data_IF_871191886901
#
_entry.id   IF_871191886901
#
_cell.length_a   1.000
_cell.length_b   1.000
_cell.length_c   1.000
_cell.angle_alpha   90.00
_cell.angle_beta   90.00
_cell.angle_gamma   90.00
#
_symmetry.space_group_name_H-M   'P 1'
#
loop_
_entity.id
_entity.type
_entity.pdbx_description
1 polymer ?
#
# COMPACT_ATOMS: atom_id res chain seq x y z
N UNK A 1 -42.48 -5.40 31.98
CA UNK A 1 -41.97 -5.82 30.88
C UNK A 1 -41.70 -4.65 29.62
N UNK A 2 -40.08 -4.27 29.57
CA UNK A 2 -39.01 -3.20 28.89
C UNK A 2 -38.56 -4.53 27.70
N UNK A 3 -39.21 -3.87 26.62
CA UNK A 3 -38.86 -4.67 25.23
C UNK A 3 -37.31 -4.08 25.22
N UNK A 4 -36.39 -4.74 25.65
CA UNK A 4 -35.22 -4.88 24.87
C UNK A 4 -35.08 -4.93 23.32
N UNK A 5 -35.28 -3.59 22.65
CA UNK A 5 -35.06 -3.38 21.21
C UNK A 5 -33.83 -3.73 20.61
N UNK A 6 -33.18 -4.90 21.28
CA UNK A 6 -31.96 -4.74 20.13
C UNK A 6 -32.05 -4.29 19.04
N UNK A 7 -31.03 -3.35 18.83
CA UNK A 7 -30.73 -2.60 17.84
C UNK A 7 -29.42 -3.57 17.07
N UNK A 8 -30.47 -4.64 16.35
CA UNK A 8 -29.52 -5.48 15.45
C UNK A 8 -29.30 -4.82 14.33
N UNK A 9 -27.64 -4.09 14.45
CA UNK A 9 -26.91 -3.12 13.32
C UNK A 9 -26.98 -4.37 12.87
N UNK A 10 -27.77 -3.76 11.61
CA UNK A 10 -27.65 -5.15 10.70
C UNK A 10 -26.26 -4.46 10.00
N UNK A 11 -25.24 -5.89 9.90
CA UNK A 11 -23.81 -5.85 8.70
C UNK A 11 -24.36 -5.63 7.62
N UNK A 12 -25.26 -5.14 7.40
CA UNK A 12 -25.67 -4.49 5.59
C UNK A 12 -24.35 -3.58 5.00
N UNK A 13 -23.80 -4.12 4.50
CA UNK A 13 -22.73 -3.32 3.72
C UNK A 13 -22.99 -2.53 2.69
N UNK A 14 -22.43 -1.42 2.58
CA UNK A 14 -23.17 -0.48 1.74
C UNK A 14 -23.54 -0.90 0.22
N UNK A 15 -24.22 -0.51 -0.56
CA UNK A 15 -24.76 -1.05 -1.38
C UNK A 15 -24.49 -0.33 -2.57
N UNK A 16 -23.88 -0.81 -3.74
CA UNK A 16 -23.55 -0.04 -4.85
C UNK A 16 -24.49 1.37 -5.48
N UNK A 17 -26.07 0.40 -5.41
CA UNK A 17 -26.63 1.56 -5.66
C UNK A 17 -27.35 2.55 -5.04
N UNK A 18 -26.80 2.22 -3.57
CA UNK A 18 -26.97 3.55 -2.90
C UNK A 18 -25.71 4.72 -3.28
N UNK A 19 -24.44 4.54 -3.85
CA UNK A 19 -23.46 4.97 -3.76
C UNK A 19 -23.96 6.83 -4.74
N UNK A 20 -23.43 7.65 -4.99
CA UNK A 20 -23.20 8.39 -6.05
C UNK A 20 -23.06 8.18 -7.21
N UNK A 21 -23.93 8.66 -8.63
CA UNK A 21 -23.85 7.85 -9.73
C UNK A 21 -22.12 7.80 -10.14
N UNK A 22 -21.40 8.92 -10.03
CA UNK A 22 -20.05 9.11 -10.54
C UNK A 22 -19.45 7.68 -10.12
N UNK A 23 -19.57 7.19 -8.44
CA UNK A 23 -18.65 6.22 -8.35
C UNK A 23 -19.53 4.54 -8.54
N UNK A 24 -20.85 4.74 -9.12
CA UNK A 24 -21.07 3.52 -9.69
C UNK A 24 -20.42 3.56 -10.93
N UNK A 25 -20.17 4.35 -11.47
CA UNK A 25 -19.55 4.45 -13.14
C UNK A 25 -18.58 4.31 -12.61
N UNK A 26 -17.59 4.60 -11.75
CA UNK A 26 -16.48 4.26 -11.53
C UNK A 26 -16.21 3.07 -11.35
N UNK A 27 -17.01 1.96 -10.53
CA UNK A 27 -16.71 0.90 -9.95
C UNK A 27 -17.45 0.21 -11.41
N UNK A 28 -17.87 -0.02 -12.39
CA UNK A 28 -18.66 -0.06 -13.55
C UNK A 28 -17.48 -0.22 -14.58
N UNK A 29 -16.14 0.81 -14.62
CA UNK A 29 -15.35 1.16 -15.57
C UNK A 29 -13.89 0.40 -14.36
N UNK A 30 -14.07 -0.36 -13.35
CA UNK A 30 -12.56 -0.79 -12.54
C UNK A 30 -12.00 -1.39 -13.30
N UNK A 31 -12.20 -1.90 -14.81
CA UNK A 31 -11.09 -3.06 -15.41
C UNK A 31 -10.17 -1.74 -16.52
N UNK A 32 -10.96 -0.31 -16.83
CA UNK A 32 -9.81 0.44 -17.45
C UNK A 32 -8.81 1.19 -16.60
N UNK A 33 -9.29 0.88 -15.06
CA UNK A 33 -8.33 1.77 -14.34
C UNK A 33 -6.92 0.55 -13.72
N UNK A 34 -7.66 -0.87 -13.73
CA UNK A 34 -6.75 -2.18 -13.68
C UNK A 34 -6.10 -1.87 -15.10
N UNK A 35 -6.64 -1.69 -16.38
CA UNK A 35 -5.23 -1.84 -17.47
C UNK A 35 -4.27 -0.57 -17.27
N UNK A 36 -4.70 0.23 -16.86
CA UNK A 36 -4.01 1.54 -17.14
C UNK A 36 -2.78 1.40 -15.85
N UNK A 37 -2.85 0.64 -14.80
CA UNK A 37 -1.66 0.52 -14.28
C UNK A 37 -0.60 -0.68 -14.84
N UNK A 38 -0.84 -1.15 -16.01
CA UNK A 38 0.02 -2.44 -16.81
C UNK A 38 1.07 -1.41 -18.11
N UNK A 39 -0.03 0.10 -18.51
CA UNK A 39 0.88 0.73 -19.57
C UNK A 39 1.80 1.12 -18.79
N UNK A 40 3.00 0.92 -20.09
CA UNK A 40 4.21 1.48 -19.75
C UNK A 40 4.03 2.97 -19.91
N UNK A 41 4.86 3.58 -18.92
CA UNK A 41 4.96 5.41 -19.40
C UNK A 41 5.83 5.76 -19.98
N UNK A 42 6.63 4.58 -20.47
CA UNK A 42 7.89 4.94 -21.77
C UNK A 42 6.90 4.99 -23.10
N UNK A 43 5.51 4.79 -23.71
CA UNK A 43 4.45 4.66 -24.24
C UNK A 43 3.73 5.68 -24.48
N UNK A 44 3.62 6.59 -23.28
CA UNK A 44 2.72 7.78 -22.89
C UNK A 44 3.64 8.79 -23.38
N UNK A 45 4.82 8.88 -23.20
CA UNK A 45 6.33 9.60 -23.29
C UNK A 45 6.16 10.36 -24.43
N UNK A 46 6.90 11.22 -25.43
CA UNK A 46 6.58 11.88 -26.72
C UNK A 46 8.15 11.02 -27.40
N UNK A 47 8.77 10.73 -27.90
CA UNK A 47 9.53 10.29 -28.68
C UNK A 47 11.07 11.38 -28.88
N UNK A 48 12.04 10.63 -27.88
CA UNK A 48 13.09 11.14 -27.40
C UNK A 48 13.15 11.78 -25.95
N UNK A 49 12.29 11.24 -25.58
CA UNK A 49 12.38 11.36 -23.56
C UNK A 49 12.75 10.07 -23.37
N UNK A 50 13.94 10.18 -22.02
CA UNK A 50 14.40 9.34 -21.74
C UNK A 50 13.72 8.57 -20.66
N UNK A 51 13.51 7.19 -20.37
CA UNK A 51 12.46 6.74 -20.19
C UNK A 51 12.94 6.23 -18.38
N UNK A 52 14.10 6.72 -18.25
CA UNK A 52 14.91 6.78 -16.90
C UNK A 52 15.40 8.23 -16.83
N UNK A 53 15.25 8.43 -15.90
CA UNK A 53 15.64 9.69 -15.14
C UNK A 53 16.72 9.51 -13.53
N UNK A 54 17.58 10.54 -14.23
CA UNK A 54 18.76 10.02 -13.53
C UNK A 54 18.58 11.15 -12.02
N UNK A 55 18.10 10.84 -10.73
CA UNK A 55 17.22 11.01 -9.44
C UNK A 55 18.77 12.05 -8.96
N UNK A 56 19.66 10.78 -8.72
CA UNK A 56 21.04 10.92 -7.86
C UNK A 56 21.91 11.17 -8.93
N UNK A 57 23.02 12.33 -8.97
CA UNK A 57 24.24 11.92 -9.92
C UNK A 57 24.91 10.54 -9.21
N UNK A 58 25.80 9.75 -10.07
CA UNK A 58 26.02 8.53 -9.78
C UNK A 58 25.62 7.11 -9.24
N UNK A 59 24.11 7.12 -9.11
CA UNK A 59 23.05 6.59 -8.82
C UNK A 59 22.17 5.87 -9.95
N UNK A 60 22.05 4.48 -10.07
CA UNK A 60 20.95 3.74 -10.78
C UNK A 60 19.88 4.86 -11.37
N UNK A 61 19.75 4.51 -13.02
CA UNK A 61 18.68 5.07 -13.51
C UNK A 61 17.40 4.62 -13.00
N UNK A 62 16.08 5.74 -12.33
CA UNK A 62 14.63 4.99 -11.53
C UNK A 62 14.10 5.21 -12.79
N UNK A 63 12.97 4.50 -12.72
CA UNK A 63 12.15 3.97 -13.38
C UNK A 63 11.01 4.98 -13.23
N UNK A 64 10.85 5.64 -14.17
CA UNK A 64 9.19 6.38 -13.54
C UNK A 64 7.87 5.78 -13.70
N UNK A 65 7.09 6.04 -12.56
CA UNK A 65 5.89 4.93 -12.34
C UNK A 65 4.77 5.83 -13.58
N UNK A 66 4.89 7.21 -13.82
CA UNK A 66 4.03 7.40 -14.55
C UNK A 66 2.53 8.26 -13.77
N UNK A 67 2.21 9.29 -14.00
CA UNK A 67 0.87 9.96 -13.61
C UNK A 67 -0.28 9.27 -13.46
N UNK A 68 -0.47 8.45 -14.65
CA UNK A 68 -1.44 7.67 -15.33
C UNK A 68 -2.01 6.14 -13.98
N UNK A 69 -0.71 5.73 -14.09
CA UNK A 69 -0.66 4.31 -12.68
C UNK A 69 -1.26 5.39 -11.34
N UNK A 70 -0.53 5.84 -11.11
CA UNK A 70 -0.87 7.12 -9.45
C UNK A 70 -2.34 7.32 -9.70
N UNK A 71 -2.42 7.36 -10.56
CA UNK A 71 -4.33 7.87 -10.25
C UNK A 71 -5.25 6.89 -10.80
N UNK A 72 -4.60 5.67 -11.27
CA UNK A 72 -5.19 4.48 -11.38
C UNK A 72 -5.13 3.94 -9.75
N UNK A 73 -4.04 3.72 -9.18
CA UNK A 73 -3.93 3.49 -7.88
C UNK A 73 -4.92 3.69 -7.10
N UNK A 74 -4.55 5.78 -6.90
CA UNK A 74 -5.79 6.18 -5.97
C UNK A 74 -7.18 6.01 -6.08
N UNK A 75 -7.78 5.77 -7.59
CA UNK A 75 -9.15 5.48 -7.84
C UNK A 75 -9.31 3.77 -7.29
N UNK A 76 -8.32 2.88 -7.25
CA UNK A 76 -8.77 1.36 -6.92
C UNK A 76 -8.99 1.80 -5.19
N UNK A 77 -8.13 3.01 -4.83
CA UNK A 77 -7.92 2.84 -3.35
C UNK A 77 -9.44 3.22 -2.52
N UNK A 78 -9.74 4.25 -3.61
CA UNK A 78 -10.95 5.18 -3.02
C UNK A 78 -11.97 4.20 -2.91
N UNK A 79 -12.40 3.31 -3.78
CA UNK A 79 -13.81 2.37 -4.65
C UNK A 79 -13.79 1.13 -3.00
N UNK A 80 -12.26 0.34 -2.89
CA UNK A 80 -12.23 -0.28 -1.71
C UNK A 80 -12.69 0.15 -0.37
N UNK A 81 -12.16 1.46 -0.44
CA UNK A 81 -12.34 1.80 0.78
C UNK A 81 -13.57 2.02 1.32
N UNK A 82 -14.36 2.45 0.25
CA UNK A 82 -15.73 1.95 0.56
C UNK A 82 -16.48 1.24 1.11
N UNK A 83 -15.90 0.07 1.54
CA UNK A 83 -16.04 -1.12 2.13
C UNK A 83 -17.59 -2.08 1.51
N UNK A 84 -17.59 -1.59 0.28
CA UNK A 84 -18.70 -1.91 -0.61
C UNK A 84 -18.78 -3.50 -1.77
N UNK A 85 -19.86 -4.89 -0.66
CA UNK A 85 -19.34 -5.80 -1.16
C UNK A 85 -18.72 -6.15 -2.55
N UNK A 86 -20.08 -5.40 -3.31
CA UNK A 86 -20.03 -5.87 -5.09
C UNK A 86 -19.20 -5.44 -5.54
N UNK A 87 -18.34 -4.02 -4.50
CA UNK A 87 -16.95 -3.58 -5.53
C UNK A 87 -16.23 -4.19 -5.27
N UNK A 88 -15.58 -4.97 -3.47
CA UNK A 88 -14.81 -5.64 -3.56
C UNK A 88 -14.50 -7.41 -4.15
N UNK A 89 -16.43 -7.60 -4.29
CA UNK A 89 -16.08 -8.75 -5.31
C UNK A 89 -15.64 -9.09 -6.55
N UNK A 90 -15.94 -7.70 -7.42
CA UNK A 90 -15.27 -7.33 -8.62
C UNK A 90 -14.14 -7.00 -8.41
N UNK A 91 -13.55 -6.26 -7.68
CA UNK A 91 -11.91 -6.19 -7.82
C UNK A 91 -10.83 -7.50 -6.94
N UNK A 92 -11.95 -8.68 -6.48
CA UNK A 92 -10.98 -10.03 -6.44
C UNK A 92 -11.23 -10.57 -7.60
N UNK A 93 -11.98 -10.41 -8.75
CA UNK A 93 -12.07 -11.13 -9.92
C UNK A 93 -11.14 -10.24 -10.97
N UNK A 94 -10.56 -9.26 -10.90
CA UNK A 94 -10.53 -8.26 -11.89
C UNK A 94 -9.06 -8.73 -12.09
N UNK A 95 -8.88 -9.53 -13.14
CA UNK A 95 -7.52 -9.84 -14.49
C UNK A 95 -7.29 -8.43 -14.79
N UNK A 96 -6.17 -8.16 -14.86
CA UNK A 96 -5.42 -7.28 -15.61
C UNK A 96 -5.36 -7.22 -16.81
N UNK A 97 -5.70 -8.62 -17.60
CA UNK A 97 -6.02 -8.90 -19.05
C UNK A 97 -6.85 -9.68 -19.16
N UNK A 98 -7.72 -9.84 -20.44
CA UNK A 98 -8.38 -11.06 -20.62
C UNK A 98 -8.11 -12.22 -20.96
N UNK A 99 -6.91 -12.51 -20.88
CA UNK A 99 -6.32 -14.13 -20.94
C UNK A 99 -6.98 -14.86 -20.25
N UNK A 100 -6.67 -16.38 -20.93
CA UNK A 100 -7.08 -17.53 -20.16
C UNK A 100 -6.05 -17.51 -19.43
N UNK A 101 -4.90 -17.13 -19.40
CA UNK A 101 -3.55 -17.26 -18.27
C UNK A 101 -3.86 -17.39 -17.18
N UNK A 102 -3.88 -18.16 -15.69
CA UNK A 102 -4.41 -18.29 -14.56
C UNK A 102 -2.86 -17.60 -13.81
N UNK A 103 -1.74 -17.51 -14.64
CA UNK A 103 -0.94 -17.06 -13.99
C UNK A 103 -0.26 -15.57 -14.36
N UNK A 104 -0.79 -14.94 -14.45
CA UNK A 104 -0.99 -13.33 -14.49
C UNK A 104 -1.49 -12.99 -13.22
N UNK A 105 -0.99 -11.35 -12.88
CA UNK A 105 -1.41 -10.90 -11.77
C UNK A 105 -2.50 -10.42 -11.44
N UNK A 106 -3.22 -10.72 -10.52
CA UNK A 106 -4.45 -9.81 -9.94
C UNK A 106 -4.06 -8.62 -10.02
N UNK A 107 -5.06 -7.52 -10.19
CA UNK A 107 -4.76 -5.93 -9.97
C UNK A 107 -4.20 -5.58 -8.67
N UNK A 108 -5.09 -6.34 -7.85
CA UNK A 108 -3.63 -5.82 -6.22
C UNK A 108 -2.54 -6.56 -6.03
N UNK A 109 -2.56 -8.00 -6.75
CA UNK A 109 -0.87 -8.58 -6.73
C UNK A 109 -0.11 -6.99 -7.37
N UNK A 110 -0.17 -7.14 -8.45
CA UNK A 110 0.41 -6.02 -9.67
C UNK A 110 0.51 -4.36 -8.75
N UNK A 111 -0.57 -3.90 -7.53
CA UNK A 111 -0.33 -2.87 -7.20
C UNK A 111 0.96 -2.84 -5.90
N UNK A 112 1.22 -4.27 -4.99
CA UNK A 112 1.76 -4.89 -4.42
C UNK A 112 3.07 -4.71 -4.73
N UNK A 113 3.39 -5.35 -6.04
CA UNK A 113 4.18 -5.86 -6.89
C UNK A 113 5.16 -4.34 -7.25
N UNK A 114 4.56 -3.32 -7.85
CA UNK A 114 4.57 -2.13 -8.56
C UNK A 114 4.99 -1.02 -7.04
N UNK A 115 4.51 -1.31 -5.88
CA UNK A 115 5.14 -0.86 -4.55
C UNK A 115 6.68 -0.77 -4.26
N UNK A 116 7.35 -2.37 -4.46
CA UNK A 116 8.17 -2.40 -4.47
C UNK A 116 9.10 -2.34 -5.50
N UNK A 117 8.90 -2.49 -6.75
CA UNK A 117 9.25 -2.24 -7.72
C UNK A 117 10.29 -0.77 -8.48
N UNK A 118 8.89 0.42 -7.67
CA UNK A 118 9.13 1.36 -8.00
C UNK A 118 9.42 2.78 -6.39
N UNK A 119 10.52 2.08 -5.89
CA UNK A 119 10.47 2.69 -4.23
C UNK A 119 10.75 3.88 -4.16
N UNK A 120 10.81 5.17 -5.64
CA UNK A 120 11.09 6.43 -5.26
C UNK A 120 9.39 6.94 -5.32
N UNK A 121 8.45 6.41 -5.29
CA UNK A 121 7.28 7.12 -5.90
C UNK A 121 6.18 7.19 -4.36
N UNK A 122 6.36 8.27 -3.79
CA UNK A 122 5.96 8.21 -2.49
C UNK A 122 4.47 8.64 -2.74
N UNK A 123 4.00 8.96 -4.07
CA UNK A 123 2.40 9.55 -4.04
C UNK A 123 1.83 7.90 -4.28
N UNK A 124 2.43 7.05 -5.29
CA UNK A 124 2.19 5.70 -5.80
C UNK A 124 1.94 4.69 -4.30
N UNK A 125 2.85 4.96 -3.55
CA UNK A 125 3.21 3.99 -2.29
C UNK A 125 2.15 4.53 -1.65
N UNK A 126 1.33 5.51 -1.21
CA UNK A 126 0.57 6.09 -0.73
C UNK A 126 -0.69 5.79 -1.21
N UNK A 127 -1.05 5.28 -2.50
CA UNK A 127 -2.47 5.22 -2.81
C UNK A 127 -2.25 3.52 -2.99
N UNK A 128 -0.95 2.84 -3.42
CA UNK A 128 -0.96 1.43 -3.11
C UNK A 128 -1.56 0.90 -1.85
N UNK A 129 -0.47 1.66 -1.05
CA UNK A 129 -0.76 1.19 0.38
C UNK A 129 -2.21 1.45 0.80
N UNK A 130 -2.86 2.13 0.67
CA UNK A 130 -4.41 2.66 1.10
C UNK A 130 -5.76 1.47 0.22
N UNK A 131 -4.80 0.97 -0.78
CA UNK A 131 -5.47 -0.16 -1.71
C UNK A 131 -5.60 -1.11 -1.13
N UNK A 132 -4.18 -1.90 -0.54
CA UNK A 132 -3.92 -2.86 0.06
C UNK A 132 -4.40 -3.16 1.15
N UNK A 133 -4.19 -1.84 2.61
CA UNK A 133 -4.89 -2.01 3.56
C UNK A 133 -6.69 -2.12 3.39
N UNK A 134 -7.02 -1.27 2.54
CA UNK A 134 -8.40 -1.76 2.51
C UNK A 134 -8.80 -3.21 2.01
N UNK A 135 -7.88 -3.77 1.03
CA UNK A 135 -8.56 -4.95 0.76
C UNK A 135 -7.90 -6.12 1.93
N UNK A 136 -7.16 -5.71 2.95
CA UNK A 136 -6.52 -6.72 3.96
C UNK A 136 -7.53 -6.69 5.19
N UNK A 137 -8.60 -5.51 5.37
CA UNK A 137 -9.57 -4.85 5.73
C UNK A 137 -10.68 -5.63 5.77
N UNK A 138 -11.10 -6.03 4.58
CA UNK A 138 -12.11 -6.43 3.95
C UNK A 138 -12.67 -7.70 4.12
N UNK A 139 -13.63 -8.01 4.38
CA UNK A 139 -13.77 -9.65 5.13
C UNK A 139 -14.26 -10.79 3.89
N UNK A 140 -13.83 -10.17 2.91
CA UNK A 140 -13.68 -10.71 1.24
C UNK A 140 -12.59 -11.13 1.13
N UNK A 141 -12.41 -12.76 1.48
CA UNK A 141 -10.78 -13.34 1.07
C UNK A 141 -10.03 -13.82 0.22
N UNK A 142 -11.15 -13.65 -0.86
CA UNK A 142 -10.79 -13.47 -2.24
C UNK A 142 -9.85 -12.29 -2.42
N UNK A 143 -10.17 -11.29 -2.04
CA UNK A 143 -9.04 -9.77 -1.86
C UNK A 143 -8.24 -9.71 -1.35
N UNK A 144 -7.70 -10.65 -0.14
CA UNK A 144 -6.21 -10.49 0.01
C UNK A 144 -5.46 -11.80 0.31
N UNK A 145 -6.50 -13.07 -0.10
CA UNK A 145 -5.50 -14.50 0.02
C UNK A 145 -4.52 -14.22 -1.63
N UNK A 146 -4.50 -13.74 -2.32
CA UNK A 146 -3.46 -13.64 -3.70
C UNK A 146 -2.41 -12.51 -3.09
N UNK A 147 -2.86 -11.64 -2.02
CA UNK A 147 -1.44 -10.65 -1.60
C UNK A 147 -0.95 -11.59 -0.12
N UNK A 148 -1.50 -12.20 0.46
CA UNK A 148 -0.96 -13.20 1.36
C UNK A 148 -0.16 -14.09 1.49
N UNK A 149 -0.64 -14.99 -0.26
CA UNK A 149 -0.45 -16.39 -0.63
C UNK A 149 -0.03 -16.08 -1.85
N UNK A 150 1.16 -16.07 -2.45
CA UNK A 150 1.26 -16.20 -4.01
C UNK A 150 1.05 -17.77 -4.57
N UNK A 151 0.39 -17.87 -4.73
CA UNK A 151 0.07 -19.33 -5.47
C UNK A 151 0.51 -19.77 -7.04
N UNK A 152 1.27 -18.80 -7.45
CA UNK A 152 2.13 -18.80 -8.50
C UNK A 152 3.44 -19.47 -8.51
N UNK A 153 3.90 -19.51 -7.93
CA UNK A 153 5.49 -20.14 -7.91
C UNK A 153 5.29 -21.91 -7.49
N UNK A 154 4.37 -22.50 -8.10
CA UNK A 154 3.93 -24.07 -7.93
C UNK A 154 5.38 -24.50 -8.51
N UNK A 155 6.00 -24.10 -9.10
CA UNK A 155 7.42 -24.29 -9.43
C UNK A 155 8.61 -24.62 -8.75
N UNK A 156 8.42 -23.62 -7.33
CA UNK A 156 9.61 -23.26 -6.90
C UNK A 156 9.17 -23.91 -5.06
N UNK A 157 8.22 -24.75 -4.82
CA UNK A 157 7.56 -25.05 -3.55
C UNK A 157 7.62 -23.85 -2.55
N UNK A 158 7.95 -23.14 -2.43
CA UNK A 158 7.36 -21.63 -1.92
C UNK A 158 6.53 -21.52 -2.10
N UNK A 159 5.52 -21.36 -1.65
CA UNK A 159 4.07 -20.50 -1.88
C UNK A 159 4.13 -19.32 -1.00
N UNK A 160 4.89 -18.80 -0.42
CA UNK A 160 5.08 -17.32 0.05
C UNK A 160 6.25 -16.23 -0.44
N UNK A 161 7.19 -17.03 -1.67
CA UNK A 161 8.11 -16.48 -1.72
C UNK A 161 7.93 -14.65 -2.36
N UNK A 162 7.03 -14.95 -3.12
CA UNK A 162 6.93 -13.24 -3.78
C UNK A 162 5.47 -12.62 -2.92
N UNK A 163 5.00 -13.19 -1.75
CA UNK A 163 4.00 -12.56 -1.23
C UNK A 163 3.79 -11.83 0.17
N UNK A 164 3.40 -10.78 -0.24
CA UNK A 164 3.03 -9.10 0.14
C UNK A 164 4.37 -9.26 1.57
N UNK A 165 3.99 -10.22 2.59
CA UNK A 165 4.30 -10.67 3.69
C UNK A 165 6.01 -10.61 4.18
N UNK A 166 6.55 -11.66 2.61
CA UNK A 166 7.76 -11.85 2.44
C UNK A 166 8.41 -10.62 1.62
N UNK A 167 7.78 -9.70 1.26
CA UNK A 167 8.26 -8.66 0.01
C UNK A 167 8.35 -7.40 1.05
N UNK A 168 7.92 -7.21 1.80
CA UNK A 168 7.45 -6.33 3.26
C UNK A 168 8.90 -6.74 4.23
N UNK A 169 9.16 -8.16 4.38
CA UNK A 169 10.21 -8.36 5.38
C UNK A 169 11.26 -8.08 4.66
N UNK A 170 11.58 -8.76 3.35
CA UNK A 170 12.63 -8.66 2.58
C UNK A 170 12.75 -7.04 2.53
N UNK A 171 12.18 -6.21 2.58
CA UNK A 171 12.42 -4.59 2.30
C UNK A 171 12.86 -3.87 3.91
N UNK A 172 12.21 -4.54 5.15
CA UNK A 172 12.85 -4.14 6.17
C UNK A 172 14.26 -4.41 6.74
N UNK A 173 14.33 -5.61 6.21
CA UNK A 173 16.03 -6.15 6.65
C UNK A 173 16.43 -5.39 5.94
N UNK A 174 16.46 -5.11 4.47
CA UNK A 174 17.23 -4.44 3.87
C UNK A 174 17.41 -2.68 4.19
N UNK A 175 16.66 -1.97 4.90
CA UNK A 175 16.68 -1.38 5.39
C UNK A 175 17.32 -0.97 6.67
N UNK A 176 17.29 -1.86 7.21
CA UNK A 176 18.05 -2.36 8.52
C UNK A 176 19.69 -2.14 8.34
N UNK A 177 20.03 -3.20 7.09
CA UNK A 177 21.63 -2.86 6.77
C UNK A 177 22.19 -1.72 5.90
N UNK A 178 20.97 -1.06 5.94
CA UNK A 178 21.66 0.49 5.14
C UNK A 178 21.73 1.28 6.09
N UNK A 179 23.44 1.34 6.58
CA UNK A 179 24.03 2.38 7.27
C UNK A 179 23.38 3.75 7.34
N UNK A 180 23.50 4.45 6.33
CA UNK A 180 22.86 5.59 6.24
C UNK A 180 21.41 5.93 5.32
N UNK A 181 20.32 6.09 6.59
CA UNK A 181 19.34 7.06 6.79
C UNK A 181 18.98 7.15 5.01
N UNK A 182 19.77 8.09 4.34
CA UNK A 182 19.69 8.97 3.27
C UNK A 182 19.53 7.86 1.61
N UNK A 183 20.05 6.82 2.26
CA UNK A 183 20.09 5.79 1.22
C UNK A 183 19.35 4.37 1.26
N UNK A 184 18.26 4.59 1.94
CA UNK A 184 17.25 3.95 2.31
C UNK A 184 16.55 4.03 0.99
N UNK A 185 15.90 3.18 0.60
CA UNK A 185 14.90 3.01 -0.24
C UNK A 185 13.34 4.03 0.27
N UNK A 186 12.38 4.92 -0.55
CA UNK A 186 11.42 5.18 -0.04
C UNK A 186 10.10 4.80 0.39
N UNK A 187 10.14 3.33 -0.10
CA UNK A 187 9.19 2.72 0.31
C UNK A 187 8.95 1.97 1.65
N UNK A 188 10.11 2.36 2.33
CA UNK A 188 10.64 1.45 3.75
C UNK A 188 9.25 1.67 4.45
N UNK A 189 8.95 3.30 4.67
CA UNK A 189 7.06 3.65 5.62
C UNK A 189 6.05 3.10 5.28
N UNK A 190 6.10 2.59 3.53
CA UNK A 190 4.89 2.07 3.63
C UNK A 190 5.21 0.59 3.75
N UNK A 191 6.32 -0.62 4.00
CA UNK A 191 6.37 -1.41 4.04
C UNK A 191 6.17 -1.84 5.67
N UNK A 192 6.93 -0.32 6.44
CA UNK A 192 5.89 -0.59 8.51
C UNK A 192 5.05 -0.45 8.31
N UNK A 193 4.31 0.29 7.56
CA UNK A 193 2.84 0.92 7.85
C UNK A 193 2.31 -0.94 7.35
N UNK A 194 2.24 -1.13 6.25
CA UNK A 194 1.64 -2.78 5.59
C UNK A 194 2.03 -3.97 6.84
N UNK A 195 3.39 -4.08 7.57
CA UNK A 195 3.83 -4.91 8.43
C UNK A 195 2.94 -4.60 9.49
N UNK A 196 2.58 -3.51 10.42
CA UNK A 196 1.79 -3.13 11.54
C UNK A 196 0.57 -3.88 11.43
N UNK A 197 -0.05 -3.42 10.13
CA UNK A 197 -1.55 -4.33 9.69
C UNK A 197 -1.74 -5.63 9.84
N UNK A 198 -0.49 -6.02 9.03
CA UNK A 198 -0.01 -7.46 8.94
C UNK A 198 0.06 -8.25 10.43
N UNK A 199 0.61 -7.64 11.41
CA UNK A 199 0.69 -7.43 12.42
C UNK A 199 -0.48 -7.97 13.31
N UNK A 200 -1.03 -6.80 13.44
CA UNK A 200 -2.33 -6.23 13.96
C UNK A 200 -3.91 -7.77 13.10
N UNK A 201 -3.74 -8.01 12.70
CA UNK A 201 -4.21 -8.97 11.79
C UNK A 201 -3.87 -10.26 11.57
N UNK A 202 -2.40 -10.74 12.16
CA UNK A 202 -2.12 -11.92 12.72
C UNK A 202 -2.38 -12.37 14.09
N UNK A 203 -2.58 -11.17 14.87
CA UNK A 203 -2.94 -11.12 16.46
C UNK A 203 -4.74 -11.36 16.96
N UNK A 204 -5.27 -10.63 16.19
CA UNK A 204 -6.94 -10.93 16.09
C UNK A 204 -7.12 -12.42 15.91
N UNK A 205 -8.21 -11.95 17.33
CA UNK A 205 -8.59 -13.39 18.10
C UNK A 205 -9.96 -14.16 17.01
N UNK A 206 -10.34 -13.49 16.25
CA UNK A 206 -11.48 -13.45 15.26
C UNK A 206 -11.68 -14.52 14.14
N UNK A 207 -12.14 -15.43 14.29
CA UNK A 207 -12.78 -16.94 13.26
C UNK A 207 -12.49 -16.09 11.82
N UNK A 208 -13.43 -15.12 11.63
CA UNK A 208 -13.21 -14.67 10.42
C UNK A 208 -11.53 -14.24 9.74
N UNK A 209 -10.47 -14.16 10.88
CA UNK A 209 -9.20 -13.76 10.12
C UNK A 209 -8.51 -14.96 10.64
N UNK A 210 -8.79 -16.38 10.73
CA UNK A 210 -8.28 -17.63 11.19
C UNK A 210 -7.55 -17.56 10.05
N UNK A 211 -7.68 -17.96 8.80
CA UNK A 211 -7.58 -18.20 7.53
C UNK A 211 -5.70 -16.87 7.12
N UNK A 212 -6.01 -15.71 7.27
CA UNK A 212 -5.22 -14.81 7.38
C UNK A 212 -3.62 -15.35 8.38
N UNK A 213 -3.99 -15.43 9.77
CA UNK A 213 -3.17 -16.11 10.69
C UNK A 213 -2.74 -17.23 10.66
N UNK A 214 -3.51 -18.24 9.98
CA UNK A 214 -2.91 -19.39 9.37
C UNK A 214 -1.92 -19.00 8.49
N UNK A 215 -1.86 -18.40 7.34
CA UNK A 215 -0.90 -17.82 6.39
C UNK A 215 0.46 -17.46 7.15
N UNK A 216 -0.50 -16.30 7.50
CA UNK A 216 1.05 -15.53 8.31
C UNK A 216 2.08 -16.12 8.98
N UNK A 217 1.90 -17.25 9.84
CA UNK A 217 1.91 -18.19 11.27
C UNK A 217 2.90 -19.01 10.23
N UNK A 218 2.77 -19.33 8.60
CA UNK A 218 2.87 -20.81 8.08
C UNK A 218 4.09 -19.71 6.81
N UNK A 219 4.34 -18.49 7.06
CA UNK A 219 5.49 -17.81 6.28
C UNK A 219 6.82 -17.29 6.88
N UNK A 220 7.93 -17.94 7.13
CA UNK A 220 9.21 -17.97 8.16
C UNK A 220 9.61 -16.36 7.84
N UNK A 221 9.68 -16.55 6.78
CA UNK A 221 10.08 -14.52 6.54
C UNK A 221 9.86 -13.88 7.48
N UNK A 222 8.55 -13.69 6.97
CA UNK A 222 7.38 -12.70 8.11
C UNK A 222 7.62 -13.10 9.39
N UNK A 223 7.41 -14.44 10.17
CA UNK A 223 7.80 -14.88 11.07
C UNK A 223 9.00 -14.24 12.17
N UNK A 224 10.01 -14.28 11.25
CA UNK A 224 11.55 -13.80 11.54
C UNK A 224 11.46 -12.37 11.39
N UNK A 225 10.79 -11.61 10.81
CA UNK A 225 10.50 -10.15 10.78
C UNK A 225 9.74 -9.70 11.92
N UNK A 226 8.75 -10.45 12.71
CA UNK A 226 7.35 -9.90 13.52
C UNK A 226 8.20 -11.07 14.44
N UNK A 227 8.99 -11.24 15.43
CA UNK A 227 9.36 -12.06 16.17
C UNK A 227 9.86 -10.34 16.85
N UNK A 228 9.96 -10.85 18.35
CA UNK A 228 10.13 -9.58 19.25
C UNK A 228 11.93 -9.27 18.85
N UNK A 229 12.17 -7.94 18.72
CA UNK A 229 13.26 -7.44 18.54
C UNK A 229 13.86 -7.63 17.29
N UNK A 230 12.47 -8.35 16.05
CA UNK A 230 12.82 -8.65 14.89
C UNK A 230 12.77 -7.14 14.15
N UNK A 231 12.78 -7.34 13.06
CA UNK A 231 13.27 -5.78 11.95
C UNK A 231 12.06 -5.23 11.68
N UNK A 232 10.88 -5.29 12.28
CA UNK A 232 9.88 -4.51 12.37
C UNK A 232 9.71 -4.07 13.74
N UNK A 233 10.14 -4.22 14.51
CA UNK A 233 9.99 -3.32 16.18
C UNK A 233 11.53 -2.79 16.09
N UNK A 234 12.66 -3.31 15.73
CA UNK A 234 13.69 -2.10 15.11
C UNK A 234 13.57 -1.08 14.73
N UNK A 235 12.59 -0.88 13.41
CA UNK A 235 11.92 -0.44 12.78
C UNK A 235 10.86 0.99 13.07
N UNK A 236 10.09 0.16 13.90
CA UNK A 236 9.16 0.93 14.73
C UNK A 236 9.84 1.55 15.93
N UNK A 237 10.76 1.37 16.50
CA UNK A 237 11.22 1.74 17.85
C UNK A 237 12.09 3.13 17.05
N UNK A 238 12.80 3.28 15.85
CA UNK A 238 13.48 4.00 15.05
C UNK A 238 12.68 5.10 14.84
N UNK A 239 11.35 4.91 14.28
CA UNK A 239 10.51 6.04 13.84
C UNK A 239 9.91 6.70 14.78
N UNK A 240 9.69 6.29 16.12
CA UNK A 240 9.63 6.66 17.45
C UNK A 240 10.78 7.34 18.01
N UNK A 241 11.62 6.92 17.59
CA UNK A 241 13.38 7.51 18.46
C UNK A 241 13.71 8.53 17.11
N UNK A 242 13.16 9.08 16.48
CA UNK A 242 13.97 10.48 15.63
C UNK A 242 14.23 9.81 13.85
N UNK A 243 13.61 9.00 13.30
CA UNK A 243 13.48 9.08 11.97
C UNK A 243 12.67 10.03 11.20
N UNK A 244 12.42 10.93 11.72
CA UNK A 244 11.59 12.03 11.22
C UNK A 244 12.13 13.11 12.07
N UNK A 245 13.09 13.05 12.74
CA UNK A 245 13.70 13.79 14.09
C UNK A 245 12.58 14.54 14.76
N UNK A 246 12.94 14.81 15.90
CA UNK A 246 11.90 15.60 16.66
C UNK A 246 10.93 16.32 15.88
N UNK A 247 9.25 16.04 16.30
CA UNK A 247 8.49 16.79 15.81
C UNK A 247 8.83 18.23 15.47
N UNK A 248 9.01 18.96 14.53
CA UNK A 248 8.90 20.33 13.59
C UNK A 248 8.46 20.85 15.15
N UNK A 249 8.91 22.14 15.55
CA UNK A 249 7.93 22.98 16.47
C UNK A 249 7.12 23.64 16.00
N UNK A 250 6.50 24.49 16.11
CA UNK A 250 5.13 24.86 15.03
C UNK A 250 6.11 26.54 14.76
N UNK A 251 6.79 26.71 15.35
CA UNK A 251 8.00 28.01 14.91
C UNK A 251 9.10 27.28 13.95
N UNK A 252 9.45 25.75 13.90
CA UNK A 252 10.46 26.08 13.20
C UNK A 252 10.21 25.39 11.66
N UNK A 253 8.49 25.26 11.91
CA UNK A 253 7.54 24.54 10.16
C UNK A 253 7.39 26.25 9.77
N UNK A 254 7.10 27.16 10.47
CA UNK A 254 6.98 28.74 10.13
C UNK A 254 8.00 28.96 9.01
N UNK A 255 9.59 28.90 9.84
CA UNK A 255 11.10 29.22 9.52
C UNK A 255 11.29 28.34 8.19
N UNK A 256 11.47 27.16 8.22
CA UNK A 256 11.34 26.29 6.95
C UNK A 256 10.63 26.63 5.62
N UNK A 257 9.11 27.02 5.71
CA UNK A 257 8.48 27.65 4.74
C UNK A 257 8.32 29.07 4.30
N UNK A 258 8.78 29.94 5.13
CA UNK A 258 8.85 31.23 4.91
C UNK A 258 10.77 31.49 4.84
N UNK A 259 11.12 31.04 4.65
CA UNK A 259 13.06 31.20 4.45
C UNK A 259 13.34 31.44 2.90
N UNK A 260 12.32 31.67 2.01
CA UNK A 260 12.76 32.06 0.65
C UNK A 260 12.59 33.93 0.72
N UNK A 261 13.02 34.55 1.03
CA UNK A 261 13.57 36.32 1.16
C UNK A 261 12.98 36.98 1.65
N UNK A 262 12.81 37.15 2.94
CA UNK A 262 11.49 38.58 3.35
C UNK A 262 12.00 38.12 4.59
N UNK A 263 11.47 39.64 5.54
CA UNK A 263 11.66 39.64 6.50
C UNK A 263 10.89 39.20 7.56
N UNK A 264 11.53 38.49 8.30
CA UNK A 264 10.78 38.15 9.77
C UNK A 264 9.47 39.19 10.16
N UNK A 265 8.79 39.33 10.56
CA UNK A 265 7.66 40.13 11.00
C UNK A 265 7.89 39.68 12.36
N UNK A 266 8.27 39.96 13.39
CA UNK A 266 8.44 39.72 14.79
C UNK A 266 6.45 39.44 15.03
N UNK A 267 6.27 38.60 15.59
CA UNK A 267 4.92 38.40 16.57
C UNK A 267 4.84 39.47 17.85
N UNK A 268 5.89 40.39 17.82
CA UNK A 268 5.14 41.82 18.79
C UNK A 268 4.63 42.65 18.32
N UNK A 269 4.50 42.95 17.10
CA UNK A 269 3.88 43.89 16.47
C UNK A 269 2.31 43.83 16.44
N UNK A 270 1.34 42.96 16.62
CA UNK A 270 -0.03 42.30 16.14
C UNK A 270 -0.60 42.11 17.70
N UNK A 271 -0.28 43.64 18.51
CA UNK A 271 -1.23 43.58 19.69
C UNK A 271 -1.71 45.34 19.54
#
# INVERSE_FOLDING_TARGET
EEEDDELNESKDGLNLHDLPKCVQLAAKELSVFAKALTIDPGMAYRPGSSKTREIIPGETTMRAIGSHRVGAAEIIAMMLQLGCLEIDEKMAHLKLEETNDDKKPMTLETLAIMLFEYPWSSAFHAAASRAILAALSSPHEKLWIPLVVCARDEGSGDVYKNSLPTKVAETMDEALLCERLSKRKGNVGSAVVLANALREFGEATDEERSEMRRHLNNNPKWLEANKDGGSLDRLNEEQVGGLCGPKPSRSQFLETNLGGGGNVISSHELL
#
